data_IF_031415272353
#
_entry.id   IF_031415272353
#
_cell.length_a   1.000
_cell.length_b   1.000
_cell.length_c   1.000
_cell.angle_alpha   90.00
_cell.angle_beta   90.00
_cell.angle_gamma   90.00
#
_symmetry.space_group_name_H-M   'P 1'
#
loop_
_entity.id
_entity.type
_entity.pdbx_description
1 polymer ?
#
# COMPACT_ATOMS: atom_id res chain seq x y z
N UNK A 1 13.29 -19.29 12.30
CA UNK A 1 14.10 -18.36 12.28
C UNK A 1 14.37 -17.51 11.25
N UNK A 2 13.89 -16.61 10.85
CA UNK A 2 13.60 -14.87 9.56
C UNK A 2 15.60 -14.91 10.01
N UNK A 3 15.96 -14.92 9.17
CA UNK A 3 17.39 -14.63 8.99
C UNK A 3 17.29 -12.63 8.92
N UNK A 4 17.66 -12.23 9.37
CA UNK A 4 17.35 -10.72 9.83
C UNK A 4 18.14 -10.26 8.57
N UNK A 5 17.67 -9.95 7.20
CA UNK A 5 17.85 -9.27 5.92
C UNK A 5 18.44 -7.97 6.59
N UNK A 6 19.58 -7.66 5.94
CA UNK A 6 20.14 -5.84 5.96
C UNK A 6 19.26 -5.22 5.27
N UNK A 7 18.66 -4.21 5.63
CA UNK A 7 17.13 -3.12 5.46
C UNK A 7 17.81 -1.78 5.12
N UNK A 8 17.53 -1.38 3.93
CA UNK A 8 17.76 0.36 4.02
C UNK A 8 16.66 1.17 3.43
N UNK A 9 16.59 2.20 3.57
CA UNK A 9 15.96 3.14 3.59
C UNK A 9 15.60 4.63 3.14
N UNK A 10 14.67 5.15 2.39
CA UNK A 10 14.93 6.61 1.58
C UNK A 10 13.49 7.13 2.04
N UNK A 11 13.89 8.25 2.63
CA UNK A 11 12.46 9.25 2.83
C UNK A 11 12.70 10.31 2.20
N UNK A 12 10.99 10.23 1.29
CA UNK A 12 10.61 11.85 1.01
C UNK A 12 9.61 12.27 1.09
N UNK A 13 9.28 13.33 0.85
CA UNK A 13 8.14 13.73 1.24
C UNK A 13 6.98 13.33 0.12
N UNK A 14 5.49 13.77 0.00
CA UNK A 14 4.47 13.09 -0.41
C UNK A 14 3.33 14.09 -0.19
N UNK A 15 2.36 14.08 -1.06
CA UNK A 15 0.80 14.66 -0.49
C UNK A 15 0.80 14.22 0.88
N UNK A 16 0.66 13.10 1.48
CA UNK A 16 0.27 12.04 2.55
C UNK A 16 1.54 12.48 3.87
N UNK A 17 2.31 13.47 3.45
CA UNK A 17 3.69 13.54 4.74
C UNK A 17 4.48 12.55 4.19
N UNK A 18 5.69 12.69 4.85
CA UNK A 18 7.13 11.91 4.64
C UNK A 18 6.04 10.45 4.56
N UNK A 19 7.27 9.84 3.43
CA UNK A 19 7.12 8.16 3.23
C UNK A 19 8.94 7.93 3.48
N UNK A 20 8.78 6.61 3.95
CA UNK A 20 10.11 6.04 4.16
C UNK A 20 9.76 4.60 3.62
N UNK A 21 10.64 4.48 2.15
CA UNK A 21 10.52 2.82 1.70
C UNK A 21 11.64 2.45 2.29
N UNK A 22 11.33 1.09 2.55
CA UNK A 22 12.47 0.22 3.04
C UNK A 22 13.08 -0.77 1.82
N UNK A 23 14.46 -1.61 1.44
CA UNK A 23 14.82 -2.33 0.81
C UNK A 23 15.90 -2.93 1.03
N UNK A 24 15.58 -4.32 0.95
CA UNK A 24 17.33 -5.21 0.39
C UNK A 24 17.83 -4.77 -0.93
N UNK A 25 18.94 -5.53 -1.07
CA UNK A 25 19.31 -5.31 -2.39
C UNK A 25 18.25 -5.87 -3.68
N UNK A 26 17.46 -6.79 -3.08
CA UNK A 26 16.71 -7.22 -4.61
C UNK A 26 15.35 -6.92 -4.36
N UNK A 27 14.92 -6.18 -3.23
CA UNK A 27 13.17 -6.11 -3.29
C UNK A 27 12.73 -4.50 -2.52
N UNK A 28 11.70 -3.67 -2.29
CA UNK A 28 11.12 -3.53 -1.34
C UNK A 28 10.64 -4.18 -0.75
N UNK A 29 10.39 -3.97 0.78
CA UNK A 29 10.25 -4.78 1.88
C UNK A 29 9.08 -4.29 2.84
N UNK A 30 9.45 -2.82 2.84
CA UNK A 30 8.12 -1.88 3.85
C UNK A 30 7.89 -0.83 2.99
N UNK A 31 6.99 -0.18 3.03
CA UNK A 31 6.86 1.45 3.34
C UNK A 31 5.88 1.98 4.74
N UNK A 32 6.57 2.97 5.13
CA UNK A 32 6.34 3.74 6.57
C UNK A 32 5.80 5.40 6.03
N UNK A 33 5.20 5.46 7.22
CA UNK A 33 4.31 6.87 6.90
C UNK A 33 5.56 8.20 7.78
N UNK A 34 6.68 7.80 7.28
CA UNK A 34 7.83 8.84 7.98
C UNK A 34 7.44 8.93 9.36
N UNK A 35 8.49 8.30 10.20
CA UNK A 35 9.49 8.25 10.95
C UNK A 35 10.33 8.52 11.19
N UNK A 36 10.86 9.14 12.33
CA UNK A 36 12.40 9.22 12.63
C UNK A 36 13.36 8.25 12.31
N UNK A 37 13.80 7.31 11.03
CA UNK A 37 14.73 6.14 11.30
C UNK A 37 15.20 6.10 9.81
N UNK A 38 15.69 7.32 9.06
CA UNK A 38 16.55 7.01 7.97
C UNK A 38 17.34 7.70 7.90
N UNK A 39 18.95 7.53 8.25
CA UNK A 39 19.84 8.64 7.78
C UNK A 39 19.77 8.47 5.97
N UNK A 40 20.30 9.94 5.31
CA UNK A 40 20.16 9.85 4.58
C UNK A 40 21.25 8.48 3.87
N UNK A 41 21.21 7.89 2.61
CA UNK A 41 21.38 6.78 2.38
C UNK A 41 23.11 6.58 3.09
N UNK A 42 23.06 5.94 3.85
CA UNK A 42 24.49 5.43 4.76
C UNK A 42 25.62 5.10 3.83
N UNK A 43 26.73 5.95 3.50
CA UNK A 43 27.62 5.66 3.34
C UNK A 43 27.88 4.31 2.64
N UNK A 44 27.36 3.15 3.50
CA UNK A 44 27.37 1.80 3.96
C UNK A 44 26.06 1.42 2.77
N UNK A 45 25.67 1.83 1.86
CA UNK A 45 23.91 1.66 1.33
C UNK A 45 25.03 0.81 0.04
N UNK A 46 24.16 -0.53 -0.25
CA UNK A 46 24.78 -1.21 -1.62
C UNK A 46 24.21 -0.26 -2.45
N UNK A 47 25.07 -0.35 -3.89
CA UNK A 47 24.53 0.29 -5.38
C UNK A 47 22.94 -0.46 -5.21
N UNK A 48 23.13 -1.67 -5.05
CA UNK A 48 21.82 -2.57 -5.70
C UNK A 48 20.72 -1.72 -4.89
N UNK A 49 20.54 -2.10 -3.52
CA UNK A 49 19.85 -1.47 -2.43
C UNK A 49 19.47 0.15 -3.11
N UNK A 50 20.14 1.21 -3.58
CA UNK A 50 20.47 2.22 -3.58
C UNK A 50 19.37 2.84 -5.22
N UNK A 51 19.89 2.01 -5.86
CA UNK A 51 19.23 2.02 -7.24
C UNK A 51 17.74 1.34 -6.97
N UNK A 52 17.37 0.79 -6.09
CA UNK A 52 16.07 0.13 -5.44
C UNK A 52 15.06 1.42 -4.99
N UNK A 53 16.18 2.11 -4.07
CA UNK A 53 15.43 3.05 -3.22
C UNK A 53 15.16 3.98 -4.02
N UNK A 54 15.90 4.58 -5.27
CA UNK A 54 15.73 6.13 -5.99
C UNK A 54 14.93 5.22 -7.01
N UNK A 55 14.93 4.53 -7.51
CA UNK A 55 13.69 3.80 -8.43
C UNK A 55 12.28 3.87 -8.02
N UNK A 56 12.26 3.11 -6.34
CA UNK A 56 10.76 3.61 -5.76
C UNK A 56 10.39 5.04 -5.39
N UNK A 57 11.64 5.78 -4.94
CA UNK A 57 11.01 7.32 -4.90
C UNK A 57 10.65 8.03 -6.25
N UNK A 58 11.56 7.46 -7.11
CA UNK A 58 10.97 8.42 -8.91
C UNK A 58 9.77 7.37 -8.98
N UNK A 59 9.16 6.38 -8.69
CA UNK A 59 7.94 5.77 -9.10
C UNK A 59 6.92 6.19 -7.98
N UNK A 60 6.98 6.61 -6.86
CA UNK A 60 6.02 7.73 -5.93
C UNK A 60 5.55 8.88 -6.34
N UNK A 61 6.85 9.35 -6.84
CA UNK A 61 6.99 10.69 -7.10
C UNK A 61 6.07 11.04 -8.72
N UNK A 62 6.25 10.12 -9.39
CA UNK A 62 4.89 9.84 -10.89
C UNK A 62 3.82 9.53 -10.54
N UNK A 63 3.31 8.72 -9.19
CA UNK A 63 2.13 8.23 -8.80
C UNK A 63 1.10 9.56 -8.47
N UNK A 64 2.16 9.95 -7.64
CA UNK A 64 1.28 11.19 -6.98
C UNK A 64 1.49 12.62 -7.75
N UNK A 65 1.59 12.50 -9.42
CA UNK A 65 1.34 13.69 -10.26
C UNK A 65 0.38 12.90 -11.01
N UNK A 66 0.69 11.29 -11.18
CA UNK A 66 -0.79 10.60 -12.01
C UNK A 66 -1.32 9.57 -11.32
N UNK A 67 -2.10 9.49 -10.30
CA UNK A 67 -2.75 8.95 -9.99
C UNK A 67 -3.20 7.41 -10.90
N UNK A 68 -2.97 7.58 -11.97
CA UNK A 68 -3.07 6.36 -12.98
C UNK A 68 -1.87 5.48 -12.99
N UNK A 69 -0.67 5.99 -12.46
CA UNK A 69 0.59 5.13 -12.78
C UNK A 69 0.24 3.87 -12.32
N UNK A 70 1.03 2.76 -12.51
CA UNK A 70 1.41 1.70 -12.40
C UNK A 70 2.82 1.53 -12.31
N UNK A 71 2.89 1.21 -10.48
CA UNK A 71 4.42 0.54 -10.08
C UNK A 71 4.94 -0.67 -10.66
N UNK A 72 5.57 -0.65 -10.98
CA UNK A 72 6.94 -2.03 -11.62
C UNK A 72 7.95 -1.79 -10.52
N UNK A 73 7.65 -2.43 -9.33
CA UNK A 73 8.94 -2.59 -8.56
C UNK A 73 9.12 -3.89 -7.99
N UNK A 74 10.23 -4.69 -7.57
CA UNK A 74 10.03 -5.79 -7.37
C UNK A 74 9.91 -5.64 -5.66
N UNK A 75 8.74 -6.75 -5.54
CA UNK A 75 8.53 -6.67 -3.73
C UNK A 75 8.54 -7.61 -3.49
N UNK A 76 8.67 -7.76 -1.82
CA UNK A 76 8.63 -9.06 -1.23
C UNK A 76 8.93 -8.51 0.47
N UNK A 77 7.01 -8.11 0.70
CA UNK A 77 6.68 -8.09 1.86
C UNK A 77 6.70 -9.41 3.14
N UNK A 78 7.31 -9.22 4.35
CA UNK A 78 7.21 -10.29 5.00
C UNK A 78 5.62 -10.58 5.72
N UNK A 79 5.09 -11.57 4.96
CA UNK A 79 3.55 -12.24 5.58
C UNK A 79 3.39 -13.47 6.13
N UNK A 80 2.40 -13.61 6.59
CA UNK A 80 1.90 -15.40 6.18
C UNK A 80 1.59 -15.65 4.78
N UNK A 81 1.28 -16.86 4.38
CA UNK A 81 0.54 -17.23 3.11
C UNK A 81 -0.61 -16.62 2.72
N UNK A 82 -1.35 -16.49 3.70
CA UNK A 82 -2.90 -15.87 3.62
C UNK A 82 -2.63 -14.62 3.46
N UNK A 83 -1.83 -13.83 4.00
CA UNK A 83 -1.31 -12.15 4.02
C UNK A 83 -1.16 -12.05 2.86
N UNK A 84 -0.42 -12.94 2.47
CA UNK A 84 0.72 -12.84 0.89
C UNK A 84 -0.40 -12.73 -0.39
N UNK A 85 -0.97 -13.76 -0.40
CA UNK A 85 -2.16 -13.82 -1.32
C UNK A 85 -3.62 -12.76 -1.39
N UNK A 86 -3.88 -12.28 -0.15
CA UNK A 86 -4.08 -10.67 -0.22
C UNK A 86 -3.87 -9.75 -0.49
N UNK A 87 -2.49 -9.56 -0.53
CA UNK A 87 -1.58 -8.60 -0.85
C UNK A 87 -1.31 -8.63 -2.25
N UNK A 88 -1.39 -9.87 -3.09
CA UNK A 88 -1.27 -10.17 -4.66
C UNK A 88 -2.54 -10.13 -5.16
N UNK A 89 -3.91 -10.16 -4.42
CA UNK A 89 -5.36 -9.92 -5.06
C UNK A 89 -4.90 -8.17 -5.16
N UNK A 90 -4.64 -7.47 -3.99
CA UNK A 90 -4.74 -6.10 -3.85
C UNK A 90 -4.02 -5.53 -4.73
N UNK A 91 -3.02 -6.29 -5.26
CA UNK A 91 -2.36 -5.49 -6.55
C UNK A 91 -2.35 -5.84 -7.46
N UNK A 92 -3.41 -6.64 -7.91
CA UNK A 92 -3.95 -7.04 -9.16
C UNK A 92 -5.33 -6.23 -9.03
N UNK A 93 -6.03 -5.42 -8.55
CA UNK A 93 -6.67 -4.22 -8.16
C UNK A 93 -6.38 -3.09 -9.22
N UNK A 94 -6.54 -2.60 -10.27
CA UNK A 94 -6.03 -1.58 -11.11
C UNK A 94 -6.32 0.18 -10.33
N UNK A 95 -5.66 1.04 -10.87
CA UNK A 95 -6.08 2.43 -10.30
C UNK A 95 -7.48 2.42 -10.88
N UNK A 96 -8.07 3.45 -9.85
CA UNK A 96 -9.44 3.74 -10.77
C UNK A 96 -10.50 2.98 -10.02
N UNK A 97 -10.26 1.27 -9.85
CA UNK A 97 -11.32 0.34 -9.64
C UNK A 97 -11.09 0.09 -8.44
N UNK A 98 -12.41 -0.57 -7.74
CA UNK A 98 -11.90 -1.52 -6.05
C UNK A 98 -12.49 -2.64 -6.21
N UNK A 99 -12.39 -3.51 -5.04
CA UNK A 99 -12.97 -4.63 -4.62
C UNK A 99 -13.24 -4.29 -3.05
N UNK A 100 -14.56 -5.22 -2.82
CA UNK A 100 -15.24 -5.62 -1.57
C UNK A 100 -14.29 -6.17 -1.16
N UNK A 101 -14.78 -6.47 0.74
CA UNK A 101 -13.69 -7.26 1.39
C UNK A 101 -14.17 -8.84 1.04
N UNK A 102 -15.47 -8.78 0.68
CA UNK A 102 -16.38 -10.11 0.70
C UNK A 102 -15.86 -10.49 -0.99
N UNK A 103 -15.34 -9.68 -2.16
CA UNK A 103 -14.67 -9.90 -3.24
C UNK A 103 -13.49 -10.93 -2.99
N UNK A 104 -12.84 -10.51 -2.32
CA UNK A 104 -11.58 -10.49 -1.75
C UNK A 104 -11.40 -11.63 -1.10
N UNK A 105 -12.32 -12.01 0.02
CA UNK A 105 -12.40 -13.02 0.22
C UNK A 105 -12.76 -14.73 -0.47
N UNK A 106 -13.58 -14.42 -1.54
CA UNK A 106 -13.92 -15.12 -2.42
C UNK A 106 -12.91 -15.41 -3.05
N UNK A 107 -11.71 -15.04 -3.57
CA UNK A 107 -11.24 -15.03 -4.45
C UNK A 107 -9.98 -15.65 -3.34
N UNK A 108 -9.41 -15.44 -2.38
CA UNK A 108 -8.45 -15.89 -1.76
C UNK A 108 -8.27 -17.31 -1.38
N UNK A 109 -9.36 -17.61 -1.23
CA UNK A 109 -9.92 -19.04 -0.10
C UNK A 109 -10.41 -19.52 -1.06
N UNK A 110 -10.45 -21.29 -0.45
CA UNK A 110 -11.77 -22.39 -1.14
C UNK A 110 -12.85 -21.99 -0.32
N UNK A 111 -13.51 -20.75 -0.12
CA UNK A 111 -14.97 -20.04 -0.08
C UNK A 111 -14.95 -20.28 2.11
N UNK A 112 -14.00 -20.56 2.47
CA UNK A 112 -13.84 -20.77 4.86
C UNK A 112 -13.57 -19.02 4.71
N UNK A 113 -12.92 -18.32 3.74
CA UNK A 113 -12.08 -17.04 4.57
C UNK A 113 -13.47 -16.03 4.97
N UNK A 114 -13.29 -15.32 5.91
CA UNK A 114 -14.54 -14.69 6.33
C UNK A 114 -13.86 -13.24 5.76
N UNK A 115 -14.71 -11.76 5.69
CA UNK A 115 -14.41 -10.49 5.10
C UNK A 115 -13.50 -9.98 6.01
N UNK A 116 -13.71 -10.43 7.49
CA UNK A 116 -12.54 -9.56 8.57
C UNK A 116 -11.42 -10.38 8.59
N UNK A 117 -11.59 -11.88 7.90
CA UNK A 117 -10.21 -12.19 8.37
C UNK A 117 -9.12 -11.23 6.60
N UNK A 118 -9.89 -10.79 5.95
CA UNK A 118 -9.15 -10.09 4.76
C UNK A 118 -9.46 -9.02 5.72
N UNK A 119 -9.34 -8.14 6.47
CA UNK A 119 -10.18 -6.68 6.87
C UNK A 119 -8.68 -6.67 7.72
N UNK A 120 -8.19 -7.80 8.62
CA UNK A 120 -6.76 -7.75 9.15
C UNK A 120 -5.56 -8.18 7.97
N UNK A 121 -5.81 -8.81 7.30
CA UNK A 121 -4.57 -8.84 5.89
C UNK A 121 -4.56 -7.55 5.43
N UNK A 122 -5.24 -6.69 5.00
CA UNK A 122 -5.21 -5.45 4.53
C UNK A 122 -4.79 -4.39 5.14
N UNK A 123 -4.83 -4.66 6.91
CA UNK A 123 -3.89 -3.78 8.17
C UNK A 123 -2.68 -3.76 8.06
N UNK A 124 -2.75 -5.21 8.18
CA UNK A 124 -1.10 -5.78 8.35
C UNK A 124 -0.66 -5.81 7.01
N UNK A 125 -0.53 -4.76 5.60
CA UNK A 125 0.06 -4.77 4.64
C UNK A 125 1.32 -3.86 4.99
N UNK A 126 2.65 -4.37 4.80
CA UNK A 126 3.60 -4.04 4.81
C UNK A 126 4.06 -2.12 4.15
N UNK A 127 3.65 -2.59 3.02
CA UNK A 127 3.74 -1.62 2.01
C UNK A 127 2.73 -1.01 1.43
N UNK A 128 2.27 0.04 1.73
CA UNK A 128 0.59 0.58 1.75
C UNK A 128 1.13 1.70 0.62
N UNK A 129 -0.10 2.24 -0.01
CA UNK A 129 0.08 2.97 -1.30
C UNK A 129 0.99 1.92 -2.59
N UNK A 130 1.56 1.40 -2.84
CA UNK A 130 2.07 0.48 -4.10
C UNK A 130 1.35 -0.43 -3.67
N UNK A 131 1.20 -1.44 -2.84
CA UNK A 131 -0.29 -2.82 -2.22
C UNK A 131 -0.95 -1.87 -2.14
N UNK A 132 -1.88 -1.85 -2.79
CA UNK A 132 -3.17 -1.20 -3.06
C UNK A 132 -4.22 -1.84 -1.84
N UNK A 133 -4.37 -1.29 -0.43
CA UNK A 133 -5.34 -1.58 0.00
C UNK A 133 -5.90 -0.41 0.49
N UNK A 134 -6.16 0.91 -0.25
CA UNK A 134 -7.28 1.65 0.33
C UNK A 134 -8.00 1.41 -0.75
N UNK A 135 -7.95 0.40 -1.97
CA UNK A 135 -9.16 -0.14 -3.07
C UNK A 135 -9.90 -1.11 -2.57
N UNK A 136 -9.62 -1.68 -1.05
CA UNK A 136 -10.49 -2.42 -0.39
C UNK A 136 -11.47 -1.58 -0.23
N UNK A 137 -13.22 -1.37 0.03
CA UNK A 137 -13.89 -1.30 0.32
C UNK A 137 -14.98 -2.26 1.19
N UNK A 138 -15.35 -1.73 2.02
CA UNK A 138 -16.76 -2.00 2.81
C UNK A 138 -17.82 -2.24 1.71
N UNK A 139 -19.08 -3.65 1.86
CA UNK A 139 -20.45 -3.85 0.66
C UNK A 139 -20.48 -2.45 1.07
N UNK A 140 -21.40 -2.09 -0.40
CA UNK A 140 -21.47 -0.74 -0.72
C UNK A 140 -21.19 0.49 -1.15
N UNK A 141 -19.97 0.41 -1.19
CA UNK A 141 -18.85 1.66 -1.90
C UNK A 141 -18.14 1.77 -0.76
N UNK A 142 -19.26 1.74 0.50
CA UNK A 142 -18.50 2.45 2.29
C UNK A 142 -16.74 2.13 1.87
N UNK A 143 -15.89 3.39 2.48
CA UNK A 143 -14.55 3.96 2.74
C UNK A 143 -14.16 2.23 3.54
N UNK A 144 -15.23 2.36 4.34
CA UNK A 144 -14.80 1.00 5.89
C UNK A 144 -13.61 1.70 6.33
N UNK A 145 -12.80 0.91 6.67
CA UNK A 145 -11.30 1.07 7.83
C UNK A 145 -10.22 1.24 7.07
N UNK A 146 -8.75 2.03 7.78
CA UNK A 146 -7.95 2.17 7.31
C UNK A 146 -7.03 1.97 8.13
N UNK A 147 -5.57 1.32 8.14
CA UNK A 147 -4.93 1.96 9.30
C UNK A 147 -3.46 2.14 8.82
N UNK A 148 -3.70 3.24 7.83
CA UNK A 148 -2.28 4.12 7.51
C UNK A 148 -2.78 4.93 8.58
N UNK A 149 -1.49 5.67 8.26
CA UNK A 149 -1.48 7.33 8.84
C UNK A 149 -2.20 8.23 8.70
N UNK A 150 -2.98 8.79 9.07
CA UNK A 150 -4.39 9.42 8.68
C UNK A 150 -5.68 9.36 8.47
N UNK A 151 -5.69 7.95 8.61
CA UNK A 151 -6.66 6.73 8.59
C UNK A 151 -7.84 7.28 7.61
N UNK A 152 -8.78 7.32 7.46
CA UNK A 152 -10.07 6.89 6.93
C UNK A 152 -9.79 8.39 5.63
N UNK A 153 -9.20 9.18 5.66
CA UNK A 153 -8.93 10.42 5.26
C UNK A 153 -7.74 9.93 4.07
N UNK A 154 -6.89 9.69 5.00
CA UNK A 154 -5.75 9.12 3.69
C UNK A 154 -6.86 7.98 2.66
N UNK A 155 -7.07 7.28 3.20
CA UNK A 155 -7.73 6.29 1.69
C UNK A 155 -8.40 6.93 0.96
N UNK A 156 -9.36 7.82 1.60
CA UNK A 156 -10.59 8.72 0.64
C UNK A 156 -9.28 10.08 -0.32
N UNK A 157 -8.20 10.20 0.32
CA UNK A 157 -7.70 10.61 -0.51
C UNK A 157 -6.69 10.06 -1.76
N UNK A 158 -6.65 8.65 -1.19
CA UNK A 158 -6.00 8.28 -2.13
C UNK A 158 -7.38 7.70 -3.35
N UNK A 159 -7.91 6.93 -2.68
CA UNK A 159 -8.91 6.99 -3.77
C UNK A 159 -9.47 7.86 -4.88
N UNK A 160 -9.92 8.88 -4.11
CA UNK A 160 -10.02 10.49 -5.24
C UNK A 160 -8.77 10.97 -6.05
N UNK A 161 -7.64 10.96 -5.57
CA UNK A 161 -6.51 10.80 -6.45
C UNK A 161 -6.78 10.01 -7.84
N UNK A 162 -6.88 8.53 -7.38
CA UNK A 162 -7.37 7.14 -8.59
C UNK A 162 -8.12 7.59 -9.43
N UNK A 163 -9.09 8.45 -9.00
CA UNK A 163 -10.67 8.56 -9.84
C UNK A 163 -11.57 7.90 -9.55
N UNK A 164 -11.42 6.65 -8.07
CA UNK A 164 -11.95 5.67 -7.65
C UNK A 164 -13.53 5.75 -6.63
N UNK A 165 -13.60 7.25 -6.27
CA UNK A 165 -13.74 7.63 -5.12
C UNK A 165 -14.90 8.68 -5.67
N UNK A 166 -16.07 9.17 -5.98
CA UNK A 166 -16.97 10.48 -5.81
C UNK A 166 -17.75 10.15 -4.09
N UNK A 167 -17.37 10.98 -3.88
CA UNK A 167 -17.96 11.70 -2.38
C UNK A 167 -19.84 11.66 -2.60
N UNK A 168 -20.46 10.99 -1.81
CA UNK A 168 -21.83 10.77 -2.08
C UNK A 168 -22.37 11.71 -1.67
N UNK A 169 -22.97 12.71 -2.14
CA UNK A 169 -23.34 13.97 -2.00
C UNK A 169 -24.17 13.77 -1.13
N UNK A 170 -23.63 14.54 0.07
CA UNK A 170 -24.70 14.73 1.23
C UNK A 170 -26.60 15.60 0.76
N UNK A 171 -27.36 14.44 0.06
CA UNK A 171 -28.70 14.78 -0.16
C UNK A 171 -28.86 15.60 1.17
N UNK A 172 -28.87 16.72 1.36
CA UNK A 172 -29.65 17.39 2.73
C UNK A 172 -30.67 17.75 2.08
N UNK A 173 -31.64 16.61 2.68
CA UNK A 173 -33.25 16.60 2.57
C UNK A 173 -33.48 17.88 3.29
N UNK A 174 -33.24 19.54 3.23
CA UNK A 174 -34.25 20.29 3.42
C UNK A 174 -35.73 19.82 2.81
#
# INVERSE_FOLDING_TARGET
MTKNRATYSLTLPSPLGSLTVFATTQAIVKLDWGGRGAKAADIDTPPEAQALLDEAARQLEIYFRDGKFQFDLPLDPAGTEFQQAVWDFMLAIPAGRTRSYGEAASAVGTGTVDARAVGSACGANPIPVIIPCHRILAAGGDAGGYSGKGGLETKRWLLRHEGAYVPSEQVSLF
#
